data_IF_029332548046
#
_entry.id   IF_029332548046
#
_cell.length_a   1.000
_cell.length_b   1.000
_cell.length_c   1.000
_cell.angle_alpha   90.00
_cell.angle_beta   90.00
_cell.angle_gamma   90.00
#
_symmetry.space_group_name_H-M   'P 1'
#
loop_
_entity.id
_entity.type
_entity.pdbx_description
1 polymer ?
#
# COMPACT_ATOMS: atom_id res chain seq x y z
N UNK A 1 -9.93 -1.00 -2.58
CA UNK A 1 -8.33 -1.63 -3.68
C UNK A 1 -8.82 -2.84 -4.52
N UNK A 2 -9.37 -4.15 -3.68
CA UNK A 2 -9.14 -5.07 -4.24
C UNK A 2 -7.63 -5.96 -4.45
N UNK A 3 -6.58 -5.21 -3.38
CA UNK A 3 -5.36 -5.87 -3.50
C UNK A 3 -5.13 -7.17 -2.03
N UNK A 4 -4.65 -8.45 -2.75
CA UNK A 4 -4.25 -9.33 -1.94
C UNK A 4 -2.80 -9.18 -1.00
N UNK A 5 -3.16 -9.89 0.48
CA UNK A 5 -2.39 -9.32 1.54
C UNK A 5 -1.55 -10.79 1.47
N UNK A 6 -0.33 -10.57 1.57
CA UNK A 6 1.13 -11.94 1.39
C UNK A 6 0.81 -12.16 2.99
N UNK A 7 0.91 -13.22 3.31
CA UNK A 7 0.75 -13.62 4.56
C UNK A 7 -0.15 -14.35 5.20
N UNK A 8 0.01 -14.93 6.34
CA UNK A 8 -1.02 -15.30 7.77
C UNK A 8 -1.53 -14.36 8.08
N UNK A 9 -2.89 -14.34 7.97
CA UNK A 9 -4.07 -13.47 8.65
C UNK A 9 -3.83 -13.03 10.17
N UNK A 10 -3.27 -14.42 10.97
CA UNK A 10 -3.29 -15.12 12.54
C UNK A 10 -2.16 -14.49 12.96
N UNK A 11 -0.79 -14.46 11.93
CA UNK A 11 0.35 -14.31 12.12
C UNK A 11 1.03 -12.73 11.96
N UNK A 12 0.28 -11.83 11.53
CA UNK A 12 0.42 -10.52 10.59
C UNK A 12 1.56 -9.66 12.15
N UNK A 13 2.57 -9.25 11.22
CA UNK A 13 2.79 -7.91 12.04
C UNK A 13 1.88 -6.63 11.77
N UNK A 14 1.53 -5.98 12.81
CA UNK A 14 0.99 -4.79 13.26
C UNK A 14 1.32 -3.47 12.15
N UNK A 15 2.82 -3.40 12.20
CA UNK A 15 3.17 -2.11 11.12
C UNK A 15 3.81 -2.61 10.02
N UNK A 16 3.62 -3.57 9.26
CA UNK A 16 4.02 -4.17 8.33
C UNK A 16 2.75 -4.49 7.27
N UNK A 17 2.53 -4.03 6.22
CA UNK A 17 1.54 -4.68 5.44
C UNK A 17 2.27 -5.01 4.06
N UNK A 18 2.30 -6.64 3.92
CA UNK A 18 2.59 -6.87 2.68
C UNK A 18 1.57 -7.16 1.59
N UNK A 19 1.67 -6.33 0.66
CA UNK A 19 0.86 -6.71 -0.87
C UNK A 19 1.33 -7.29 -1.56
N UNK A 20 0.24 -7.98 -2.08
CA UNK A 20 0.96 -8.49 -3.51
C UNK A 20 0.86 -7.97 -4.64
N UNK A 21 1.51 -7.48 -6.19
CA UNK A 21 1.33 -6.87 -6.73
C UNK A 21 0.30 -7.84 -7.91
N UNK A 22 -0.25 -7.26 -8.16
CA UNK A 22 -1.45 -7.37 -9.21
C UNK A 22 -0.50 -7.97 -10.78
N UNK A 23 -1.27 -8.55 -11.27
CA UNK A 23 -0.37 -9.07 -12.57
C UNK A 23 -0.67 -8.26 -13.99
N UNK A 24 0.83 -7.96 -14.48
CA UNK A 24 1.16 -7.11 -15.46
C UNK A 24 1.60 -5.50 -14.56
N UNK A 25 2.09 -5.68 -13.07
CA UNK A 25 2.70 -4.54 -12.60
C UNK A 25 4.10 -4.57 -11.62
N UNK A 26 5.29 -4.04 -13.02
CA UNK A 26 6.51 -4.34 -12.89
C UNK A 26 6.75 -3.54 -11.36
N UNK A 27 7.66 -4.18 -11.03
CA UNK A 27 7.96 -4.23 -9.33
C UNK A 27 8.69 -3.15 -9.25
N UNK A 28 10.44 -3.17 -10.32
CA UNK A 28 11.01 -1.86 -10.12
C UNK A 28 10.54 -0.59 -10.74
N UNK A 29 10.37 -0.74 -11.65
CA UNK A 29 9.68 0.25 -12.16
C UNK A 29 8.20 1.37 -11.45
N UNK A 30 7.63 0.17 -11.16
CA UNK A 30 6.08 0.73 -10.44
C UNK A 30 6.85 1.42 -9.20
N UNK A 31 7.80 0.58 -8.12
CA UNK A 31 8.07 1.56 -7.03
C UNK A 31 9.20 2.67 -7.15
N UNK A 32 9.99 2.92 -8.25
CA UNK A 32 10.24 4.12 -9.10
C UNK A 32 9.31 4.70 -9.37
N UNK A 33 8.48 5.21 -10.19
CA UNK A 33 7.53 5.97 -10.25
C UNK A 33 6.71 6.21 -9.03
N UNK A 34 6.39 5.29 -8.12
CA UNK A 34 5.51 5.74 -6.55
C UNK A 34 6.30 6.70 -6.00
N UNK A 35 7.46 6.63 -5.97
CA UNK A 35 8.97 7.22 -5.27
C UNK A 35 8.96 8.73 -6.04
N UNK A 36 8.98 8.57 -7.34
CA UNK A 36 9.28 9.92 -8.68
C UNK A 36 8.23 10.71 -8.16
N UNK A 37 6.51 10.21 -8.71
CA UNK A 37 5.40 11.22 -8.60
C UNK A 37 4.91 11.35 -7.55
N UNK A 38 5.25 10.65 -6.45
CA UNK A 38 4.25 10.90 -5.36
C UNK A 38 5.43 10.80 -3.81
N UNK A 39 6.68 10.87 -4.16
CA UNK A 39 7.69 10.62 -2.79
C UNK A 39 7.18 9.76 -1.77
N UNK A 40 6.64 8.58 -2.65
CA UNK A 40 6.10 7.00 -1.84
C UNK A 40 7.45 6.18 -1.93
N UNK A 41 8.31 5.86 -0.90
CA UNK A 41 8.99 4.64 -0.86
C UNK A 41 8.43 3.45 -0.34
N UNK A 42 8.44 2.39 -0.57
CA UNK A 42 7.62 1.13 -0.57
C UNK A 42 9.04 0.17 -0.50
N UNK A 43 8.95 -0.49 0.11
CA UNK A 43 10.09 -1.95 0.45
C UNK A 43 9.96 -2.75 -0.25
N UNK A 44 10.97 -3.89 -1.48
CA UNK A 44 10.73 -5.14 -1.97
C UNK A 44 10.69 -6.10 -0.90
N UNK A 45 10.98 -7.57 -1.35
CA UNK A 45 11.34 -8.26 -1.03
C UNK A 45 13.00 -9.21 -1.48
N UNK A 46 13.58 -10.21 -1.09
CA UNK A 46 14.53 -10.44 -1.47
C UNK A 46 14.34 -11.92 -1.29
N UNK A 47 14.82 -12.72 -2.29
CA UNK A 47 14.95 -14.35 -2.39
C UNK A 47 13.69 -14.99 -3.61
N UNK A 48 13.03 -15.42 -2.39
CA UNK A 48 11.90 -15.95 -3.89
C UNK A 48 10.18 -14.98 -3.38
N UNK A 49 10.65 -13.79 -3.06
CA UNK A 49 9.45 -13.11 -3.11
C UNK A 49 9.86 -11.82 -3.55
N UNK A 50 11.16 -11.72 -4.33
CA UNK A 50 11.30 -10.60 -4.64
C UNK A 50 10.79 -10.32 -6.48
N UNK A 51 10.37 -9.30 -6.45
CA UNK A 51 9.15 -8.64 -7.83
C UNK A 51 7.84 -9.35 -7.63
N UNK A 52 7.38 -9.96 -5.92
CA UNK A 52 6.00 -10.26 -6.02
C UNK A 52 5.37 -9.50 -5.00
N UNK A 53 5.84 -9.00 -3.93
CA UNK A 53 5.09 -8.24 -3.12
C UNK A 53 6.06 -6.70 -2.66
N UNK A 54 5.15 -6.07 -2.13
CA UNK A 54 5.56 -4.82 -1.76
C UNK A 54 4.96 -4.56 0.02
N UNK A 55 5.98 -4.41 0.93
CA UNK A 55 5.39 -3.93 1.97
C UNK A 55 5.80 -2.64 2.49
N UNK A 56 4.56 -2.10 2.78
CA UNK A 56 3.78 -0.81 3.54
C UNK A 56 4.20 -0.87 5.18
N UNK A 57 5.34 -0.27 4.94
CA UNK A 57 5.78 0.65 6.84
C UNK A 57 4.65 1.33 7.29
N UNK A 58 4.16 1.34 8.03
CA UNK A 58 3.82 2.13 8.86
C UNK A 58 4.03 2.14 10.59
N UNK A 59 5.49 2.71 10.30
CA UNK A 59 5.57 2.96 12.14
C UNK A 59 6.62 3.90 12.14
N UNK A 60 6.25 4.81 13.47
CA UNK A 60 6.76 5.59 14.04
C UNK A 60 6.27 7.04 13.62
N UNK A 61 6.86 8.09 12.85
CA UNK A 61 6.66 9.25 12.04
C UNK A 61 5.27 8.90 11.30
N UNK A 62 5.89 8.15 10.29
CA UNK A 62 5.15 7.57 9.32
C UNK A 62 3.53 6.95 9.74
N UNK A 63 3.21 6.40 10.48
CA UNK A 63 1.81 5.86 11.83
C UNK A 63 1.12 7.18 11.54
N UNK A 64 1.06 8.10 10.57
CA UNK A 64 -0.04 8.68 10.54
C UNK A 64 -1.26 9.14 9.60
N UNK A 65 -2.36 9.23 9.63
CA UNK A 65 -3.06 9.21 8.69
C UNK A 65 -3.30 10.01 7.06
N UNK A 66 -2.52 10.80 7.63
CA UNK A 66 -1.57 12.01 6.39
C UNK A 66 -0.80 10.84 5.42
N UNK A 67 -0.03 10.52 5.96
CA UNK A 67 0.83 9.48 5.07
C UNK A 67 0.37 8.14 4.60
N UNK A 68 -0.67 7.49 5.45
CA UNK A 68 -0.82 6.53 4.82
C UNK A 68 -2.00 6.87 3.79
N UNK A 69 -2.72 8.00 3.80
CA UNK A 69 -3.79 8.08 2.48
C UNK A 69 -2.94 8.93 1.53
N UNK A 70 -1.78 9.38 1.76
CA UNK A 70 -0.42 9.38 0.59
C UNK A 70 -0.27 8.40 -0.44
N UNK A 71 0.47 7.72 0.91
CA UNK A 71 0.48 5.72 0.21
C UNK A 71 -0.47 5.36 -0.60
N UNK A 72 -1.99 5.51 -0.35
CA UNK A 72 -2.82 4.68 -0.76
C UNK A 72 -3.26 5.45 -2.13
N UNK A 73 -3.20 6.59 -2.50
CA UNK A 73 -3.46 7.39 -3.16
C UNK A 73 -2.15 7.08 -4.64
N UNK A 74 -1.31 7.09 -4.02
CA UNK A 74 -0.18 7.05 -5.06
C UNK A 74 0.04 5.12 -5.84
N UNK A 75 -0.35 4.40 -4.60
CA UNK A 75 -0.62 3.20 -5.31
C UNK A 75 -1.75 2.74 -6.23
N UNK A 76 -2.72 3.48 -5.55
CA UNK A 76 -3.83 3.46 -6.68
C UNK A 76 -3.79 4.20 -8.48
N UNK A 77 -2.91 5.24 -8.31
CA UNK A 77 -2.57 5.70 -9.73
C UNK A 77 -1.60 4.64 -10.24
N UNK A 78 -0.61 4.53 -9.79
CA UNK A 78 0.42 3.71 -9.97
C UNK A 78 -0.04 2.36 -10.73
N UNK A 79 -0.82 1.88 -9.70
CA UNK A 79 -1.52 0.49 -10.26
C UNK A 79 -2.27 0.46 -11.27
N UNK A 80 -3.22 1.61 -11.24
CA UNK A 80 -4.13 1.98 -12.32
C UNK A 80 -3.68 1.96 -13.83
N UNK A 81 -2.10 2.34 -13.61
CA UNK A 81 -1.25 2.96 -15.05
C UNK A 81 -0.82 1.87 -15.71
N UNK A 82 -0.65 0.88 -14.83
CA UNK A 82 -0.38 -0.81 -15.80
C UNK A 82 -1.25 -0.95 -15.50
N UNK A 83 -2.60 -0.88 -15.54
CA UNK A 83 -4.00 -1.52 -16.45
C UNK A 83 -4.26 -2.38 -14.66
N UNK A 84 -4.43 -2.30 -13.81
CA UNK A 84 -4.51 -2.97 -12.86
C UNK A 84 -5.76 -2.59 -12.33
N UNK A 85 -7.05 -3.26 -12.02
CA UNK A 85 -8.44 -2.87 -12.26
C UNK A 85 -8.71 -2.63 -10.48
N UNK A 86 -8.49 -1.21 -10.54
CA UNK A 86 -8.14 -0.61 -8.78
C UNK A 86 -9.49 0.32 -8.82
N UNK A 87 -10.52 0.30 -7.81
CA UNK A 87 -11.68 1.37 -8.27
C UNK A 87 -11.50 2.59 -7.41
N UNK A 88 -11.61 4.04 -8.17
CA UNK A 88 -11.07 5.21 -7.43
C UNK A 88 -11.48 5.49 -6.66
N UNK A 89 -10.74 5.91 -5.87
CA UNK A 89 -10.92 6.37 -3.97
C UNK A 89 -11.09 5.30 -3.14
N UNK A 90 -11.19 4.11 -3.61
CA UNK A 90 -11.28 3.31 -2.85
C UNK A 90 -11.04 2.91 -1.62
N UNK A 91 -9.51 3.19 -1.65
CA UNK A 91 -8.43 3.02 -0.49
C UNK A 91 -8.59 4.14 0.40
N UNK A 92 -8.18 5.00 -0.30
CA UNK A 92 -8.47 6.30 0.91
C UNK A 92 -9.80 6.69 1.16
N UNK A 93 -11.06 6.22 0.96
CA UNK A 93 -12.11 6.60 1.48
C UNK A 93 -12.22 5.61 2.51
N UNK A 94 -11.97 4.28 2.35
CA UNK A 94 -12.56 3.18 2.98
C UNK A 94 -11.24 3.75 4.60
N UNK A 95 -10.23 3.88 4.24
CA UNK A 95 -8.80 4.21 5.32
C UNK A 95 -9.38 5.55 6.04
N UNK A 96 -10.12 6.07 5.45
CA UNK A 96 -10.33 7.37 6.41
C UNK A 96 -11.88 6.92 7.26
N UNK A 97 -12.51 5.90 6.69
CA UNK A 97 -13.90 5.79 7.16
C UNK A 97 -13.45 5.12 8.76
N UNK A 98 -12.35 3.99 8.83
CA UNK A 98 -11.92 3.07 9.33
C UNK A 98 -11.16 4.04 10.57
N UNK A 99 -10.20 5.01 10.06
CA UNK A 99 -9.61 6.07 11.19
C UNK A 99 -10.81 6.64 12.19
N UNK A 100 -11.58 6.98 11.00
CA UNK A 100 -12.38 8.37 12.20
C UNK A 100 -13.42 7.02 12.71
N UNK A 101 -13.84 6.14 13.04
CA UNK A 101 -14.50 4.86 13.49
C UNK A 101 -13.65 4.87 14.54
N UNK A 102 -12.26 4.78 14.71
CA UNK A 102 -11.48 4.03 15.66
C UNK A 102 -10.35 4.99 16.35
N UNK A 103 -10.82 6.50 16.02
CA UNK A 103 -10.75 7.51 16.61
C UNK A 103 -11.34 7.72 18.15
N UNK A 104 -10.79 7.95 19.07
CA UNK A 104 -11.26 7.95 20.43
C UNK A 104 -12.45 9.48 19.94
N UNK A 105 -13.87 9.04 20.90
CA UNK A 105 -14.65 10.16 20.85
C UNK A 105 -14.38 11.40 22.06
N UNK A 106 -14.04 12.40 21.50
CA UNK A 106 -13.57 13.46 22.22
C UNK A 106 -14.58 13.92 22.99
#
# INVERSE_FOLDING_TARGET
MGLQLFGDPNHRLPMITAVLLPEGVPDEAGRLRLLSEFGVEVATSFGPLRGRIWRIGTMGYNAQLSTVLTVLNGLEHILRSFGAKVPYGSGVETARQTYLASAPRV
#
